data_IF_108901913622
#
_entry.id   IF_108901913622
#
_cell.length_a   1.000
_cell.length_b   1.000
_cell.length_c   1.000
_cell.angle_alpha   90.00
_cell.angle_beta   90.00
_cell.angle_gamma   90.00
#
_symmetry.space_group_name_H-M   'P 1'
#
loop_
_entity.id
_entity.type
_entity.pdbx_description
1 polymer ?
#
# COMPACT_ATOMS: atom_id res chain seq x y z
N UNK A 1 -0.99 -2.54 -15.81
CA UNK A 1 -0.34 -4.08 -15.53
C UNK A 1 -0.68 -4.72 -16.45
N UNK A 2 -0.04 -5.09 -17.51
CA UNK A 2 0.04 -5.88 -18.51
C UNK A 2 0.80 -7.19 -17.81
N UNK A 3 -0.16 -7.86 -17.02
CA UNK A 3 0.29 -9.27 -16.60
C UNK A 3 -0.62 -10.13 -17.85
N UNK A 4 0.33 -11.42 -18.02
CA UNK A 4 0.03 -11.95 -18.60
C UNK A 4 -0.30 -13.16 -17.51
N UNK A 5 -1.92 -13.15 -17.45
CA UNK A 5 -2.68 -13.75 -16.30
C UNK A 5 -2.48 -15.56 -16.46
N UNK A 6 -2.07 -15.68 -17.44
CA UNK A 6 -1.78 -17.84 -17.50
C UNK A 6 -0.47 -17.78 -16.44
N UNK A 7 0.36 -16.77 -16.08
CA UNK A 7 2.15 -16.81 -15.34
C UNK A 7 0.86 -16.83 -13.54
N UNK A 8 0.22 -16.03 -13.47
CA UNK A 8 -0.40 -15.61 -12.03
C UNK A 8 -1.79 -15.37 -11.69
N UNK A 9 -2.60 -16.37 -10.31
CA UNK A 9 -3.73 -15.81 -9.54
C UNK A 9 -3.70 -14.47 -9.09
N UNK A 10 -4.15 -13.58 -9.44
CA UNK A 10 -4.43 -12.57 -9.46
C UNK A 10 -6.09 -12.41 -8.67
N UNK A 11 -6.13 -12.16 -7.08
CA UNK A 11 -7.57 -11.63 -6.56
C UNK A 11 -7.18 -10.07 -6.21
N UNK A 12 -8.35 -9.52 -6.70
CA UNK A 12 -8.55 -8.03 -6.21
C UNK A 12 -9.68 -8.07 -5.45
N UNK A 13 -9.42 -7.56 -3.96
CA UNK A 13 -10.33 -7.65 -2.68
C UNK A 13 -10.85 -6.31 -2.46
N UNK A 14 -12.23 -6.22 -2.64
CA UNK A 14 -12.99 -5.20 -2.67
C UNK A 14 -12.70 -4.56 -1.10
N UNK A 15 -12.73 -3.11 -1.72
CA UNK A 15 -12.66 -2.05 -0.49
C UNK A 15 -13.75 -1.40 -0.52
N UNK A 16 -14.84 -1.91 -0.49
CA UNK A 16 -16.04 -0.73 -0.73
C UNK A 16 -16.65 -0.26 0.39
N UNK A 17 -17.87 0.19 0.53
CA UNK A 17 -18.70 1.08 1.29
C UNK A 17 -18.94 0.18 2.61
N UNK A 18 -18.49 0.42 3.76
CA UNK A 18 -18.32 -0.83 4.80
C UNK A 18 -17.21 -1.72 5.24
N UNK A 19 -16.35 -1.36 4.22
CA UNK A 19 -14.82 -1.63 4.96
C UNK A 19 -14.12 -1.18 5.37
N UNK A 20 -13.27 -1.78 6.73
CA UNK A 20 -12.52 -0.65 7.65
C UNK A 20 -11.55 0.34 6.94
N UNK A 21 -11.09 -0.16 5.82
CA UNK A 21 -10.31 1.11 5.22
C UNK A 21 -10.70 1.87 4.27
N UNK A 22 -12.21 1.77 3.78
CA UNK A 22 -12.61 2.21 2.45
C UNK A 22 -12.21 3.35 1.63
N UNK A 23 -11.72 4.60 2.99
CA UNK A 23 -11.54 5.62 2.70
C UNK A 23 -10.02 6.44 2.37
N UNK A 24 -9.40 4.84 2.45
CA UNK A 24 -7.59 5.16 3.27
C UNK A 24 -6.69 4.72 2.20
N UNK A 25 -7.21 3.23 2.14
CA UNK A 25 -6.60 2.24 0.85
C UNK A 25 -7.09 2.48 -0.42
N UNK A 26 -6.84 2.12 -1.58
CA UNK A 26 -6.90 2.08 -3.53
C UNK A 26 -7.08 1.15 -3.49
N UNK A 27 -6.53 0.09 -3.01
CA UNK A 27 -7.12 -1.49 -3.67
C UNK A 27 -6.16 -2.79 -2.71
N UNK A 28 -6.84 -4.25 -2.63
CA UNK A 28 -5.83 -4.89 -1.66
C UNK A 28 -5.68 -5.80 -3.18
N UNK A 29 -4.81 -6.78 -3.42
CA UNK A 29 -3.99 -7.80 -4.01
C UNK A 29 -3.96 -8.59 -3.52
N UNK A 30 -4.16 -10.05 -4.08
CA UNK A 30 -3.81 -10.98 -3.80
C UNK A 30 -2.96 -11.40 -5.09
N UNK A 31 -1.92 -11.99 -5.27
CA UNK A 31 -0.97 -12.20 -6.19
C UNK A 31 -0.06 -13.76 -6.17
N UNK A 32 -0.33 -14.66 -6.59
CA UNK A 32 0.18 -16.22 -6.72
C UNK A 32 0.50 -16.44 -8.17
N UNK A 33 2.16 -16.88 -8.07
CA UNK A 33 2.97 -17.33 -9.38
C UNK A 33 2.05 -19.02 -9.57
N UNK A 34 1.64 -19.11 -10.76
CA UNK A 34 1.63 -20.28 -11.11
C UNK A 34 2.52 -21.00 -12.04
N UNK A 35 3.52 -20.31 -11.78
CA UNK A 35 4.41 -21.30 -12.98
C UNK A 35 5.50 -21.42 -11.99
N UNK A 36 6.02 -22.86 -12.96
CA UNK A 36 7.59 -23.21 -12.56
C UNK A 36 8.71 -22.44 -12.25
N UNK A 37 8.32 -21.51 -12.74
CA UNK A 37 10.16 -20.93 -12.81
C UNK A 37 9.89 -20.10 -12.07
N UNK A 38 10.69 -18.53 -11.56
CA UNK A 38 10.55 -17.32 -11.25
C UNK A 38 9.75 -16.58 -12.29
N UNK A 39 8.81 -15.76 -12.05
CA UNK A 39 8.29 -14.54 -12.87
C UNK A 39 8.75 -13.18 -12.52
N UNK A 40 8.71 -12.61 -13.12
CA UNK A 40 9.23 -10.65 -12.79
C UNK A 40 7.66 -10.20 -12.62
N UNK A 41 7.33 -9.16 -11.93
CA UNK A 41 6.30 -8.60 -12.05
C UNK A 41 7.22 -7.28 -11.84
N UNK A 42 6.41 -6.67 -13.37
CA UNK A 42 6.51 -4.72 -13.20
C UNK A 42 6.07 -4.01 -11.95
N UNK A 43 6.67 -3.27 -11.25
CA UNK A 43 5.66 -2.07 -10.53
C UNK A 43 5.77 -1.07 -10.79
N UNK A 44 4.71 0.15 -11.09
CA UNK A 44 4.94 0.63 -11.73
C UNK A 44 4.49 2.12 -10.61
N UNK A 45 5.28 3.09 -11.06
CA UNK A 45 4.98 4.00 -9.93
C UNK A 45 3.37 4.63 -10.03
N UNK A 46 3.02 4.97 -9.22
CA UNK A 46 1.91 5.32 -8.54
C UNK A 46 1.27 6.24 -7.77
N UNK A 47 2.12 6.78 -6.55
CA UNK A 47 2.39 7.32 -5.62
C UNK A 47 1.59 6.62 -4.45
N UNK A 48 1.41 5.68 -4.44
CA UNK A 48 1.47 4.97 -3.80
C UNK A 48 2.17 4.44 -2.66
N UNK A 49 1.86 4.15 -1.46
CA UNK A 49 3.00 3.94 -0.04
C UNK A 49 2.13 2.05 -0.07
N UNK A 50 2.91 1.01 0.20
CA UNK A 50 1.75 -0.07 0.15
C UNK A 50 3.10 -0.81 1.67
N UNK A 51 1.65 -1.69 2.10
CA UNK A 51 1.85 -3.32 2.70
C UNK A 51 2.02 -3.99 2.06
N UNK A 52 3.37 -4.92 2.10
CA UNK A 52 3.37 -6.31 1.20
C UNK A 52 4.01 -7.07 2.48
N UNK A 53 3.21 -8.83 2.29
CA UNK A 53 3.11 -9.78 2.83
C UNK A 53 3.40 -10.41 1.42
N UNK A 54 4.51 -11.36 2.09
CA UNK A 54 5.11 -12.21 0.85
C UNK A 54 5.43 -13.68 2.11
N UNK A 55 4.70 -14.98 1.37
CA UNK A 55 5.24 -16.07 1.92
C UNK A 55 5.61 -17.39 0.72
N UNK A 56 4.97 -18.42 1.19
CA UNK A 56 5.37 -19.71 0.61
C UNK A 56 4.70 -20.64 1.47
N UNK A 57 4.07 -21.39 0.38
CA UNK A 57 3.05 -22.61 0.91
C UNK A 57 3.67 -23.66 1.84
N UNK A 58 4.89 -23.87 1.45
CA UNK A 58 5.37 -25.07 2.07
C UNK A 58 6.47 -24.46 3.08
N UNK A 59 6.55 -23.41 3.28
CA UNK A 59 7.47 -22.85 4.32
C UNK A 59 6.86 -21.57 5.37
N UNK A 60 6.06 -21.99 6.26
CA UNK A 60 5.72 -21.36 6.77
C UNK A 60 6.23 -19.68 7.12
N UNK A 61 7.28 -19.20 6.50
CA UNK A 61 7.68 -17.86 6.78
C UNK A 61 7.39 -17.26 5.84
N UNK A 62 6.70 -15.90 6.68
CA UNK A 62 5.82 -14.66 5.84
C UNK A 62 6.51 -13.69 6.62
N UNK A 63 7.07 -12.96 4.97
CA UNK A 63 7.90 -11.70 5.33
C UNK A 63 6.64 -10.19 5.24
N UNK A 64 7.03 -9.47 5.68
CA UNK A 64 6.42 -8.58 6.06
C UNK A 64 6.94 -6.99 6.16
N UNK A 65 6.53 -6.20 4.85
CA UNK A 65 7.20 -5.11 4.55
C UNK A 65 6.51 -3.85 4.21
N UNK A 66 7.01 -2.84 4.91
CA UNK A 66 6.54 -1.42 4.58
C UNK A 66 7.22 -0.95 2.95
N UNK A 67 6.37 -0.60 1.56
CA UNK A 67 7.40 -0.16 0.42
C UNK A 67 6.75 1.39 0.67
N UNK A 68 7.69 2.03 0.30
CA UNK A 68 7.41 3.86 0.47
C UNK A 68 6.87 3.33 -0.92
N UNK A 69 6.63 5.17 -1.89
CA UNK A 69 6.51 5.27 -3.17
C UNK A 69 7.69 5.39 -3.77
N UNK A 70 7.16 4.68 -4.95
CA UNK A 70 8.67 4.78 -6.39
C UNK A 70 8.49 5.76 -6.98
N UNK A 71 9.85 6.46 -7.86
CA UNK A 71 9.49 7.47 -9.03
C UNK A 71 10.22 6.59 -10.37
N UNK A 72 10.34 5.24 -10.00
CA UNK A 72 11.15 4.29 -11.05
C UNK A 72 10.21 3.08 -11.24
N UNK A 73 10.30 2.51 -12.32
CA UNK A 73 9.46 0.92 -12.38
C UNK A 73 10.61 -0.03 -11.53
N UNK A 74 10.20 -0.39 -10.77
CA UNK A 74 10.73 -1.48 -10.14
C UNK A 74 10.44 -3.17 -10.36
N UNK A 75 11.03 -4.09 -10.21
CA UNK A 75 10.79 -5.29 -10.61
C UNK A 75 10.77 -6.18 -9.79
N UNK A 76 9.38 -6.85 -9.47
CA UNK A 76 9.69 -7.63 -8.50
C UNK A 76 9.71 -9.35 -8.55
N UNK A 77 10.63 -10.08 -8.37
CA UNK A 77 10.63 -11.60 -8.68
C UNK A 77 9.70 -12.51 -7.79
N UNK A 78 8.83 -13.08 -7.96
CA UNK A 78 8.21 -13.93 -7.69
C UNK A 78 8.64 -15.14 -8.39
N UNK A 79 9.25 -16.03 -7.09
CA UNK A 79 9.56 -17.19 -7.13
C UNK A 79 8.27 -18.30 -7.07
N UNK A 80 8.46 -19.59 -7.79
CA UNK A 80 7.04 -20.45 -7.72
C UNK A 80 6.89 -21.01 -6.13
N UNK A 81 5.34 -20.74 -6.06
CA UNK A 81 4.68 -21.45 -4.72
C UNK A 81 5.08 -20.15 -4.05
N UNK A 82 5.26 -18.88 -4.05
CA UNK A 82 5.41 -17.40 -3.69
C UNK A 82 3.91 -16.79 -3.73
N UNK A 83 3.56 -16.52 -3.06
CA UNK A 83 2.22 -15.39 -2.68
C UNK A 83 2.53 -14.21 -1.97
N UNK A 84 1.89 -13.17 -2.66
CA UNK A 84 2.36 -11.60 -2.30
C UNK A 84 0.79 -11.09 -1.80
N UNK A 85 0.83 -10.51 -0.83
CA UNK A 85 -0.45 -9.44 -0.82
C UNK A 85 0.21 -8.17 -0.13
N UNK A 86 -0.46 -7.34 -1.23
CA UNK A 86 -0.49 -6.09 -1.47
C UNK A 86 -1.84 -5.09 -0.59
N UNK A 87 -1.34 -4.01 0.00
CA UNK A 87 -2.45 -3.41 0.47
C UNK A 87 -1.75 -2.25 0.38
N UNK A 88 -2.21 -1.71 -0.86
CA UNK A 88 -2.26 -0.18 -1.57
C UNK A 88 -2.97 0.57 -0.11
N UNK A 89 -2.08 1.73 0.31
CA UNK A 89 -2.62 3.23 1.06
C UNK A 89 -3.17 3.55 -0.57
N UNK A 90 -4.11 5.12 -0.22
CA UNK A 90 -4.53 6.54 -1.42
C UNK A 90 -3.26 7.47 -0.79
N UNK A 91 -2.81 7.59 -2.16
CA UNK A 91 -1.37 9.11 -2.07
C UNK A 91 -1.54 9.95 -0.67
N UNK A 92 -0.50 9.42 -0.06
CA UNK A 92 -0.34 10.47 1.26
C UNK A 92 -0.62 10.53 2.33
N UNK A 93 -1.81 8.46 2.67
CA UNK A 93 -2.27 8.58 3.16
C UNK A 93 -1.43 7.20 4.41
N UNK A 94 -0.33 6.74 3.73
CA UNK A 94 -0.28 5.70 4.55
C UNK A 94 0.92 5.85 5.47
N UNK A 95 1.32 7.07 5.25
CA UNK A 95 2.80 7.43 6.17
C UNK A 95 2.60 8.11 7.43
N UNK A 96 0.91 8.03 7.85
CA UNK A 96 0.35 8.51 9.52
C UNK A 96 0.56 6.69 9.99
N UNK A 97 0.91 5.41 9.25
CA UNK A 97 1.05 4.32 10.31
C UNK A 97 2.64 4.34 10.54
N UNK A 98 3.56 5.37 10.11
CA UNK A 98 5.45 4.89 10.75
C UNK A 98 5.33 6.17 11.44
N UNK A 99 6.50 5.99 12.23
CA UNK A 99 7.70 7.01 13.28
C UNK A 99 8.66 7.71 12.82
N UNK A 100 8.51 7.31 10.88
CA UNK A 100 9.51 8.39 10.36
C UNK A 100 8.83 9.09 9.18
N UNK A 101 9.81 10.12 8.53
CA UNK A 101 9.20 11.15 7.43
C UNK A 101 8.84 10.09 6.46
N UNK A 102 8.16 10.47 5.77
CA UNK A 102 7.80 9.64 4.16
C UNK A 102 8.95 9.93 3.27
N UNK A 103 9.69 10.74 2.97
CA UNK A 103 10.93 11.17 2.13
C UNK A 103 11.84 9.77 2.24
N UNK A 104 11.51 9.34 3.35
CA UNK A 104 13.00 8.78 3.85
C UNK A 104 12.77 6.97 3.31
N UNK A 105 11.60 7.08 3.11
CA UNK A 105 11.10 5.90 2.03
C UNK A 105 10.57 5.80 0.73
N UNK A 106 11.25 6.70 0.31
CA UNK A 106 11.26 6.93 -1.28
C UNK A 106 11.94 5.83 -2.08
N UNK A 107 12.01 5.08 -2.83
CA UNK A 107 12.17 3.97 -3.78
C UNK A 107 12.79 3.06 -2.64
N UNK A 108 12.40 2.75 -1.53
CA UNK A 108 12.88 1.49 -0.76
C UNK A 108 11.65 0.87 0.24
N UNK A 109 11.96 -0.46 0.77
CA UNK A 109 11.08 -1.50 1.18
C UNK A 109 12.05 -1.28 2.46
N UNK A 110 11.22 -1.55 3.65
CA UNK A 110 11.69 -1.69 4.83
C UNK A 110 10.65 -2.96 5.61
N UNK A 111 11.16 -3.88 6.66
CA UNK A 111 11.08 -4.67 7.54
C UNK A 111 9.39 -4.25 8.17
N UNK A 112 8.31 -4.37 8.19
CA UNK A 112 7.53 -4.11 9.19
C UNK A 112 7.43 -4.24 10.85
N UNK A 113 8.62 -4.80 11.20
CA UNK A 113 8.67 -4.81 12.28
C UNK A 113 9.86 -3.39 12.94
N UNK A 114 8.95 -3.17 13.93
CA UNK A 114 9.42 -1.92 15.01
C UNK A 114 9.30 -0.99 13.71
N UNK A 115 8.80 -0.75 12.88
CA UNK A 115 8.72 0.58 11.76
C UNK A 115 7.11 1.26 11.72
N UNK A 116 6.13 0.42 11.95
CA UNK A 116 5.03 0.50 11.94
C UNK A 116 4.08 0.43 13.43
N UNK A 117 3.16 1.47 13.51
CA UNK A 117 2.39 1.07 15.01
C UNK A 117 1.31 0.23 14.61
N UNK A 118 1.14 -1.00 15.11
CA UNK A 118 0.73 -2.06 15.23
C UNK A 118 1.30 -3.24 14.34
N UNK A 119 2.23 -2.76 13.71
CA UNK A 119 3.16 -3.77 13.21
C UNK A 119 3.41 -5.76 14.02
N UNK A 120 3.47 -5.57 14.86
CA UNK A 120 3.75 -6.26 15.89
C UNK A 120 2.08 -7.47 15.75
N UNK A 121 1.22 -6.70 15.86
CA UNK A 121 -0.06 -7.10 15.92
C UNK A 121 -0.39 -7.77 14.63
N UNK A 122 0.12 -7.20 13.75
CA UNK A 122 0.21 -7.53 11.96
C UNK A 122 1.01 -9.09 11.97
N UNK A 123 2.06 -8.88 12.14
CA UNK A 123 2.66 -10.26 12.43
C UNK A 123 2.46 -11.10 13.08
N UNK A 124 1.83 -11.04 14.27
CA UNK A 124 1.09 -12.31 14.82
C UNK A 124 -0.33 -12.96 14.17
N UNK A 125 -0.92 -11.79 13.65
CA UNK A 125 -2.12 -12.12 12.62
C UNK A 125 -1.43 -13.01 11.35
N UNK A 126 -0.55 -12.62 10.70
CA UNK A 126 0.17 -13.28 9.71
C UNK A 126 0.34 -15.12 10.21
N UNK A 127 0.78 -14.89 11.24
CA UNK A 127 1.29 -16.37 11.61
C UNK A 127 0.08 -17.32 12.37
N UNK A 128 -0.86 -16.90 12.29
CA UNK A 128 -1.81 -17.45 12.55
C UNK A 128 -2.91 -17.86 12.18
N UNK A 129 -3.24 -16.99 11.15
CA UNK A 129 -4.42 -16.86 10.28
C UNK A 129 -3.91 -17.22 9.17
N UNK A 130 -4.73 -18.14 8.51
CA UNK A 130 -4.43 -18.91 6.75
C UNK A 130 -5.18 -18.50 6.15
N UNK A 131 -6.51 -18.08 6.52
CA UNK A 131 -7.90 -18.07 5.57
C UNK A 131 -7.12 -16.35 5.54
N UNK A 132 -7.35 -16.13 3.96
CA UNK A 132 -6.94 -15.20 3.16
C UNK A 132 -7.79 -13.81 3.46
N UNK A 133 -9.01 -14.07 3.07
CA UNK A 133 -9.96 -12.97 3.84
C UNK A 133 -10.47 -12.51 5.38
N UNK A 134 -10.35 -13.84 6.02
CA UNK A 134 -10.01 -13.07 7.62
C UNK A 134 -8.82 -12.58 8.00
N UNK A 135 -7.86 -13.01 7.51
CA UNK A 135 -6.31 -12.28 7.37
C UNK A 135 -6.28 -11.17 7.20
N UNK A 136 -6.99 -10.73 5.91
CA UNK A 136 -6.98 -9.09 5.35
C UNK A 136 -8.20 -8.28 6.46
N UNK A 137 -9.31 -8.88 6.95
CA UNK A 137 -9.93 -8.54 7.48
C UNK A 137 -9.63 -7.75 8.96
N UNK A 138 -9.07 -9.02 9.62
CA UNK A 138 -8.18 -8.21 11.14
C UNK A 138 -7.01 -7.53 10.87
N UNK A 139 -6.05 -7.35 10.07
CA UNK A 139 -4.94 -6.49 9.96
C UNK A 139 -5.84 -5.06 9.26
N UNK A 140 -6.79 -5.33 8.56
CA UNK A 140 -7.63 -3.93 8.59
C UNK A 140 -7.96 -3.11 9.48
N UNK A 141 -8.46 -3.80 10.77
CA UNK A 141 -8.80 -3.70 11.77
C UNK A 141 -7.90 -2.75 12.25
N UNK A 142 -6.21 -3.18 12.38
CA UNK A 142 -5.23 -3.16 13.24
C UNK A 142 -4.92 -1.51 12.61
N UNK A 143 -4.72 -1.94 10.77
CA UNK A 143 -4.77 -0.66 10.25
C UNK A 143 -5.33 0.75 10.67
N UNK A 144 -6.57 0.59 10.83
CA UNK A 144 -7.60 1.20 11.00
C UNK A 144 -7.63 2.17 12.19
N UNK A 145 -7.21 1.24 13.47
CA UNK A 145 -7.12 1.69 14.74
C UNK A 145 -6.24 2.61 15.06
N UNK A 146 -5.08 2.23 14.28
CA UNK A 146 -3.26 2.80 13.56
C UNK A 146 -3.43 3.85 13.25
N UNK A 147 -4.20 4.16 12.46
CA UNK A 147 -4.14 5.30 11.36
C UNK A 147 -4.58 6.65 12.27
N UNK A 148 -3.99 7.66 12.38
CA UNK A 148 -3.65 8.62 13.61
C UNK A 148 -4.45 9.59 12.09
N UNK A 149 -5.38 10.38 12.86
CA UNK A 149 -6.17 11.61 12.36
C UNK A 149 -4.66 12.77 12.47
N UNK A 150 -3.78 13.05 11.65
CA UNK A 150 -3.45 14.11 11.63
C UNK A 150 -4.00 15.41 10.47
N UNK A 151 -3.91 16.08 11.03
CA UNK A 151 -4.22 17.69 10.30
C UNK A 151 -4.59 17.85 9.20
N UNK A 152 -3.30 17.41 8.55
CA UNK A 152 -3.11 17.47 6.81
C UNK A 152 -3.69 16.13 6.50
N UNK A 153 -4.47 15.32 6.65
CA UNK A 153 -4.97 14.43 5.90
C UNK A 153 -6.51 14.90 4.87
N UNK A 154 -7.01 16.29 5.60
CA UNK A 154 -7.83 16.12 4.63
C UNK A 154 -7.40 17.63 3.72
N UNK A 155 -6.18 18.15 3.85
CA UNK A 155 -5.32 18.86 2.59
C UNK A 155 -4.89 17.75 1.58
N UNK A 156 -4.07 16.45 2.00
CA UNK A 156 -3.60 15.99 1.06
C UNK A 156 -4.93 15.40 0.15
N UNK A 157 -5.84 14.90 0.90
CA UNK A 157 -6.72 14.04 -0.12
C UNK A 157 -7.38 15.26 -1.11
N UNK A 158 -7.80 16.48 -0.26
CA UNK A 158 -8.28 17.71 -1.32
C UNK A 158 -7.15 17.82 -2.37
N UNK A 159 -5.84 17.82 -2.06
CA UNK A 159 -5.05 18.00 -3.20
C UNK A 159 -5.05 16.69 -4.29
N UNK A 160 -4.99 15.91 -3.96
CA UNK A 160 -5.01 14.14 -4.83
C UNK A 160 -6.45 14.34 -5.26
N UNK A 161 -7.87 14.29 -5.03
CA UNK A 161 -8.81 14.60 -5.27
C UNK A 161 -8.88 15.72 -6.77
N UNK A 162 -7.97 16.57 -6.69
CA UNK A 162 -7.91 17.94 -7.34
C UNK A 162 -7.26 17.51 -8.52
N UNK A 163 -5.87 17.01 -8.30
CA UNK A 163 -5.05 16.45 -9.59
C UNK A 163 -6.10 15.18 -9.85
N UNK A 164 -6.67 14.21 -9.62
CA UNK A 164 -7.35 13.38 -10.16
C UNK A 164 -8.15 14.24 -11.10
N UNK A 165 -8.80 14.76 -10.42
CA UNK A 165 -10.32 15.79 -11.27
C UNK A 165 -9.33 16.50 -12.78
N UNK A 166 -8.34 17.13 -12.75
CA UNK A 166 -7.67 17.83 -13.51
C UNK A 166 -7.07 16.68 -14.49
N UNK A 167 -6.84 15.54 -14.27
CA UNK A 167 -5.84 15.04 -14.99
C UNK A 167 -4.33 15.29 -14.64
N UNK A 168 -3.84 15.80 -13.88
CA UNK A 168 -2.52 16.78 -13.44
C UNK A 168 -2.31 17.55 -13.78
N UNK A 169 -3.54 18.40 -14.78
CA UNK A 169 -3.30 19.97 -15.12
C UNK A 169 -4.29 20.69 -13.98
N UNK A 170 -3.14 21.09 -13.04
CA UNK A 170 -3.41 21.75 -12.40
C UNK A 170 -1.75 22.27 -11.26
N UNK A 171 -1.98 23.59 -11.37
CA UNK A 171 -0.61 24.43 -10.90
C UNK A 171 -0.44 24.08 -8.90
N UNK A 172 0.56 23.95 -8.61
CA UNK A 172 0.45 24.27 -6.69
C UNK A 172 -0.28 25.42 -6.50
N UNK A 173 0.10 26.71 -7.14
CA UNK A 173 -0.24 27.54 -6.55
C UNK A 173 -1.88 27.84 -6.60
N UNK A 174 -2.38 27.00 -7.57
CA UNK A 174 -3.99 27.26 -7.62
C UNK A 174 -4.29 25.91 -6.41
N UNK A 175 -3.69 24.96 -6.42
CA UNK A 175 -3.77 24.50 -4.73
C UNK A 175 -4.20 25.45 -3.94
N UNK A 176 -3.03 26.30 -3.41
CA UNK A 176 -2.49 26.45 -2.30
C UNK A 176 -3.77 27.50 -2.24
N UNK A 177 -4.32 28.43 -3.48
CA UNK A 177 -5.28 29.29 -3.84
C UNK A 177 -6.63 28.85 -3.14
N UNK A 178 -6.76 27.28 -3.89
CA UNK A 178 -8.34 26.83 -3.52
C UNK A 178 -8.26 26.25 -2.04
N UNK A 179 -7.08 26.22 -1.56
CA UNK A 179 -7.27 25.11 -0.30
C UNK A 179 -7.04 25.96 1.25
N UNK A 180 -6.46 27.31 0.36
CA UNK A 180 -6.03 28.17 1.77
C UNK A 180 -5.06 28.00 2.24
N UNK A 181 -4.01 27.55 1.84
CA UNK A 181 -2.64 27.32 2.31
C UNK A 181 -1.86 27.71 1.38
N UNK A 182 -0.33 27.85 1.63
CA UNK A 182 0.61 28.55 1.40
C UNK A 182 0.81 27.53 0.00
N UNK A 183 1.69 28.12 -1.25
CA UNK A 183 2.59 26.67 -2.39
C UNK A 183 3.96 26.19 -1.57
N UNK A 184 4.10 27.21 -0.51
CA UNK A 184 5.46 26.46 -0.37
C UNK A 184 4.95 25.03 0.86
N UNK A 185 3.54 25.10 1.63
CA UNK A 185 3.25 24.12 2.23
C UNK A 185 2.21 22.92 1.59
N UNK A 186 2.24 22.90 0.61
CA UNK A 186 1.37 22.32 -0.45
C UNK A 186 2.88 21.29 -1.17
N UNK A 187 3.72 21.93 -1.02
CA UNK A 187 5.21 21.57 -2.38
C UNK A 187 5.99 21.32 -1.39
#
# INVERSE_FOLDING_TARGET
LILEEEDFEIKKIDVTFGHPLYTTVADIFYIRSNADTARVLPIIPDGCMALVFCGNREKENIRAYICGVTDEIKKLKIEPDEYYIFIRFLPGIGYSLLDQPANKLTNKAIPLKGHMAGGEQILSILERETHLVERIRLISKVIRVNLHSESNKYLIKYCTERILQTQGNIKVEELAEESGFTARHIG
#
